data_IF_302509420427
#
_entry.id   IF_302509420427
#
_cell.length_a   1.000
_cell.length_b   1.000
_cell.length_c   1.000
_cell.angle_alpha   90.00
_cell.angle_beta   90.00
_cell.angle_gamma   90.00
#
_symmetry.space_group_name_H-M   'P 1'
#
loop_
_entity.id
_entity.type
_entity.pdbx_description
1 polymer ?
#
# COMPACT_ATOMS: atom_id res chain seq x y z
N UNK A 1 -6.74 9.75 3.05
CA UNK A 1 -6.41 10.76 3.60
C UNK A 1 -6.27 10.36 4.91
N UNK A 2 -5.56 10.31 6.24
CA UNK A 2 -5.99 10.54 7.45
C UNK A 2 -6.47 12.08 7.64
N UNK A 3 -7.60 12.45 7.90
CA UNK A 3 -7.68 13.94 8.61
C UNK A 3 -8.42 13.61 10.08
N UNK A 4 -7.64 15.21 10.50
CA UNK A 4 -8.84 15.39 11.59
C UNK A 4 -9.09 17.13 11.46
N UNK A 5 -10.68 17.03 11.95
CA UNK A 5 -11.27 17.77 11.95
C UNK A 5 -12.06 18.69 12.98
N UNK A 6 -11.78 19.80 13.58
CA UNK A 6 -13.08 20.46 14.15
C UNK A 6 -13.64 21.60 14.25
N UNK A 7 -14.32 22.12 14.72
CA UNK A 7 -15.03 23.24 15.03
C UNK A 7 -14.18 24.37 15.80
N UNK A 8 -14.42 25.53 15.69
CA UNK A 8 -14.00 26.56 16.17
C UNK A 8 -14.91 27.64 16.76
N UNK A 9 -14.38 28.49 17.78
CA UNK A 9 -15.51 28.83 18.74
C UNK A 9 -16.80 29.68 17.79
N UNK A 10 -16.54 29.87 16.44
CA UNK A 10 -17.38 30.21 15.54
C UNK A 10 -18.38 30.10 14.44
N UNK A 11 -17.94 28.13 15.17
CA UNK A 11 -18.70 27.49 14.17
C UNK A 11 -18.25 27.36 12.77
N UNK A 12 -16.83 27.42 13.06
CA UNK A 12 -16.13 27.24 11.37
C UNK A 12 -14.92 26.04 11.35
N UNK A 13 -15.67 25.50 10.43
CA UNK A 13 -14.65 24.05 10.45
C UNK A 13 -13.19 24.01 10.03
N UNK A 14 -12.21 22.95 10.25
CA UNK A 14 -10.71 23.19 10.68
C UNK A 14 -10.67 21.87 10.14
N UNK A 15 -9.81 21.58 9.18
CA UNK A 15 -9.36 19.98 8.84
C UNK A 15 -7.99 19.96 8.65
N UNK A 16 -7.32 19.09 9.30
CA UNK A 16 -5.89 19.41 9.63
C UNK A 16 -5.15 17.79 8.76
N UNK A 17 -3.89 18.02 7.90
CA UNK A 17 -3.54 16.75 7.42
C UNK A 17 -2.22 17.02 7.89
N UNK A 18 -1.59 15.75 8.75
CA UNK A 18 0.27 15.92 9.19
C UNK A 18 0.40 17.19 9.62
N UNK A 19 -0.47 17.32 10.87
CA UNK A 19 -0.18 18.92 11.82
C UNK A 19 -0.48 19.82 10.99
N UNK A 20 -0.94 19.75 9.75
CA UNK A 20 -1.28 21.39 8.81
C UNK A 20 -2.17 21.93 8.53
N UNK A 21 -3.12 22.85 8.44
CA UNK A 21 -4.30 22.89 8.30
C UNK A 21 -4.51 22.62 6.51
N UNK A 22 -5.34 21.98 6.22
CA UNK A 22 -6.47 21.96 4.57
C UNK A 22 -7.35 23.33 4.28
N UNK A 23 -8.00 22.96 5.19
CA UNK A 23 -9.13 24.25 5.50
C UNK A 23 -9.14 24.61 6.94
N UNK A 24 -9.22 26.09 6.81
CA UNK A 24 -9.23 26.65 8.06
C UNK A 24 -10.13 27.99 7.61
N UNK A 25 -11.45 27.74 8.25
CA UNK A 25 -12.85 28.38 8.16
C UNK A 25 -12.95 28.51 6.81
N UNK A 26 -12.68 29.81 6.15
CA UNK A 26 -12.63 30.12 4.70
C UNK A 26 -11.46 30.14 3.59
N UNK A 27 -10.35 29.98 4.44
CA UNK A 27 -9.21 29.94 3.85
C UNK A 27 -8.72 28.66 3.69
N UNK A 28 -8.54 27.66 2.25
CA UNK A 28 -8.29 26.27 1.93
C UNK A 28 -6.58 26.53 1.72
N UNK A 29 -5.69 25.41 1.61
CA UNK A 29 -4.29 25.36 1.24
C UNK A 29 -4.41 24.26 0.03
N UNK A 30 -3.83 24.05 -0.53
CA UNK A 30 -3.69 23.43 -2.05
C UNK A 30 -2.93 22.19 -1.36
N UNK A 31 -2.88 20.89 -2.33
CA UNK A 31 -2.61 20.04 -2.18
C UNK A 31 -1.65 19.57 -3.81
N UNK A 32 -0.46 19.65 -3.99
CA UNK A 32 -0.20 19.04 -5.09
C UNK A 32 0.61 17.60 -5.33
N UNK A 33 0.46 16.82 -6.30
CA UNK A 33 1.08 15.42 -6.91
C UNK A 33 2.26 16.12 -7.98
N UNK A 34 3.29 15.83 -7.39
CA UNK A 34 4.39 16.30 -8.07
C UNK A 34 5.48 14.69 -7.89
N UNK A 35 6.41 14.60 -9.19
CA UNK A 35 7.78 13.84 -9.16
C UNK A 35 7.95 14.01 -7.71
N UNK A 36 8.90 13.30 -6.94
CA UNK A 36 9.35 13.56 -5.37
C UNK A 36 11.47 13.56 -6.40
N UNK A 37 11.39 14.82 -5.87
CA UNK A 37 12.66 15.04 -6.44
C UNK A 37 14.08 14.03 -5.86
N UNK A 38 13.71 13.64 -4.72
CA UNK A 38 14.67 12.20 -4.27
C UNK A 38 14.39 11.07 -4.74
N UNK A 39 13.63 10.61 -5.76
CA UNK A 39 13.15 9.32 -6.20
C UNK A 39 14.05 9.38 -7.32
N UNK A 40 14.71 8.01 -7.66
CA UNK A 40 15.19 7.56 -8.76
C UNK A 40 14.27 6.80 -9.79
N UNK A 41 13.12 6.36 -8.67
CA UNK A 41 12.06 5.84 -9.83
C UNK A 41 10.97 6.44 -10.33
N UNK A 42 10.99 7.63 -10.23
CA UNK A 42 10.33 8.62 -10.49
C UNK A 42 8.57 8.84 -9.38
N UNK A 43 8.45 8.30 -8.56
CA UNK A 43 7.59 8.48 -7.88
C UNK A 43 6.92 9.72 -7.26
N UNK A 44 5.53 9.89 -7.86
CA UNK A 44 4.74 11.25 -6.97
C UNK A 44 4.96 11.39 -5.62
N UNK A 45 5.00 12.02 -5.26
CA UNK A 45 5.12 12.51 -3.75
C UNK A 45 3.67 13.42 -3.60
N UNK A 46 3.36 13.63 -2.40
CA UNK A 46 2.28 14.72 -2.62
C UNK A 46 2.74 15.66 -1.61
N UNK A 47 3.32 17.38 -2.20
CA UNK A 47 3.33 18.22 -1.31
C UNK A 47 2.14 19.33 -1.44
N UNK A 48 2.41 19.96 -0.12
CA UNK A 48 1.93 21.17 -0.30
C UNK A 48 2.40 22.42 -1.30
N UNK A 49 1.44 23.26 -1.36
CA UNK A 49 1.57 23.52 -2.98
C UNK A 49 1.84 25.46 -2.29
N UNK A 50 1.61 25.73 -1.50
CA UNK A 50 2.34 26.82 -0.56
C UNK A 50 4.03 27.22 -0.55
N UNK A 51 4.53 26.05 0.03
CA UNK A 51 5.55 25.96 0.50
C UNK A 51 6.46 24.93 -0.22
N UNK A 52 6.08 23.76 -0.78
CA UNK A 52 6.52 22.67 -1.38
C UNK A 52 6.89 21.83 -0.21
N UNK A 53 6.87 21.66 0.44
CA UNK A 53 6.84 20.76 1.66
C UNK A 53 6.39 19.40 1.46
N UNK A 54 6.62 18.32 1.32
CA UNK A 54 6.21 17.25 1.85
C UNK A 54 4.96 16.82 2.64
N UNK A 55 3.67 16.72 2.43
CA UNK A 55 2.55 15.70 3.16
C UNK A 55 2.62 14.43 3.79
N UNK A 56 2.55 14.88 5.09
CA UNK A 56 2.98 13.41 5.74
C UNK A 56 1.59 12.73 6.31
N UNK A 57 1.32 11.82 5.14
CA UNK A 57 0.22 10.87 4.63
C UNK A 57 0.30 9.45 5.68
N UNK A 58 -0.17 9.66 6.63
CA UNK A 58 -0.02 8.07 7.58
C UNK A 58 -1.50 7.38 7.52
N UNK A 59 -2.09 7.83 7.00
CA UNK A 59 -3.61 6.89 6.62
C UNK A 59 -4.60 7.14 5.39
N UNK A 60 -5.26 6.25 5.44
CA UNK A 60 -6.79 5.60 4.46
C UNK A 60 -6.07 5.41 3.20
N UNK A 61 -6.91 5.48 2.05
CA UNK A 61 -6.43 5.14 0.84
C UNK A 61 -5.23 5.46 -0.22
N UNK A 62 -4.88 7.04 0.02
CA UNK A 62 -3.40 7.70 0.24
C UNK A 62 -2.21 6.61 0.66
N UNK A 63 -2.37 6.49 1.99
CA UNK A 63 -1.05 5.96 2.32
C UNK A 63 -1.02 4.70 1.97
N UNK A 64 -2.11 3.75 1.51
CA UNK A 64 -2.43 1.91 1.01
C UNK A 64 -1.45 2.45 -0.55
N UNK A 65 -2.18 3.44 -1.40
CA UNK A 65 -1.99 3.56 -2.42
C UNK A 65 0.16 3.53 -3.09
N UNK A 66 0.43 4.71 -2.06
CA UNK A 66 1.84 5.37 -1.49
C UNK A 66 2.62 3.50 -1.33
N UNK A 67 2.66 2.93 -0.30
CA UNK A 67 2.73 1.93 0.26
C UNK A 67 2.73 0.61 -0.85
N UNK A 68 1.99 0.58 -1.54
CA UNK A 68 1.74 -0.78 -2.45
C UNK A 68 2.25 0.05 -3.78
N UNK A 69 2.28 1.12 -4.31
CA UNK A 69 3.12 1.62 -5.43
C UNK A 69 4.69 1.81 -5.43
N UNK A 70 5.34 2.08 -4.08
CA UNK A 70 6.34 2.59 -3.79
C UNK A 70 6.89 4.07 -3.39
N UNK A 71 7.55 4.65 -2.34
CA UNK A 71 7.92 6.20 -2.10
C UNK A 71 9.26 5.79 -1.80
N UNK A 72 9.77 7.30 -1.59
CA UNK A 72 11.13 7.30 -1.35
C UNK A 72 11.62 7.61 0.12
N UNK A 73 12.40 7.11 1.08
CA UNK A 73 12.74 7.24 2.30
C UNK A 73 14.32 7.45 1.95
N UNK A 74 14.82 8.58 2.35
CA UNK A 74 16.01 9.82 1.92
C UNK A 74 16.11 9.15 0.62
N UNK A 75 16.96 8.42 -0.13
CA UNK A 75 17.81 7.69 -0.90
C UNK A 75 17.17 6.21 -1.41
N UNK A 76 16.52 5.66 -0.52
CA UNK A 76 16.22 4.38 -0.92
C UNK A 76 14.98 4.41 -1.48
N UNK A 77 14.25 3.67 -1.78
CA UNK A 77 12.98 3.00 -2.73
C UNK A 77 12.32 1.92 -1.77
N UNK A 78 11.00 2.63 -0.98
CA UNK A 78 10.43 1.62 -0.31
C UNK A 78 8.81 1.40 -0.78
N UNK A 79 8.30 0.39 0.15
CA UNK A 79 7.26 0.12 -0.47
C UNK A 79 7.05 -1.92 -0.92
N UNK A 80 5.85 -1.98 -0.85
CA UNK A 80 5.55 -3.55 -1.40
C UNK A 80 6.11 -3.66 -2.99
N UNK A 81 5.38 -3.18 -4.00
CA UNK A 81 6.14 -3.55 -5.50
C UNK A 81 7.07 -3.12 -5.63
N UNK A 82 7.87 -2.24 -4.84
CA UNK A 82 9.55 -2.08 -5.39
C UNK A 82 10.58 -3.69 -4.33
N UNK A 83 9.59 -3.87 -3.46
CA UNK A 83 10.85 -4.86 -2.56
C UNK A 83 10.38 -6.12 -3.32
N UNK A 84 9.08 -6.65 -3.56
CA UNK A 84 9.19 -7.64 -4.54
C UNK A 84 9.86 -7.53 -6.04
N UNK A 85 10.06 -6.41 -6.40
CA UNK A 85 10.82 -6.41 -7.74
C UNK A 85 12.01 -6.71 -7.37
N UNK A 86 12.97 -6.46 -6.16
CA UNK A 86 13.89 -6.14 -5.54
C UNK A 86 14.18 -7.83 -5.35
N UNK A 87 13.69 -8.42 -4.92
CA UNK A 87 13.60 -10.05 -5.15
C UNK A 87 13.90 -10.33 -6.66
N UNK A 88 12.77 -10.11 -6.80
CA UNK A 88 13.06 -10.93 -8.16
C UNK A 88 14.39 -10.46 -9.12
N UNK A 89 14.82 -9.06 -9.02
CA UNK A 89 16.15 -8.97 -9.33
C UNK A 89 17.65 -9.94 -9.07
N UNK A 90 17.10 -9.75 -7.95
CA UNK A 90 18.15 -10.77 -6.91
C UNK A 90 18.25 -12.01 -7.21
N UNK A 91 17.02 -12.59 -7.80
CA UNK A 91 17.17 -13.78 -8.10
C UNK A 91 17.36 -13.96 -9.74
N UNK A 92 17.21 -13.37 -10.45
CA UNK A 92 17.85 -12.79 -11.67
C UNK A 92 19.33 -12.69 -11.84
N UNK A 93 20.10 -12.08 -11.19
CA UNK A 93 21.74 -11.42 -10.46
C UNK A 93 22.05 -12.99 -10.79
N UNK A 94 21.34 -13.48 -9.61
CA UNK A 94 21.98 -14.95 -9.00
C UNK A 94 21.83 -15.62 -9.78
N UNK A 95 21.06 -15.73 -10.62
CA UNK A 95 21.24 -17.22 -11.84
C UNK A 95 21.85 -16.48 -12.57
N UNK A 96 21.52 -15.24 -13.38
CA UNK A 96 22.96 -15.08 -14.61
C UNK A 96 24.30 -15.27 -13.75
N UNK A 97 24.85 -14.89 -12.47
CA UNK A 97 26.04 -14.89 -12.26
C UNK A 97 26.18 -16.15 -11.71
N UNK A 98 25.68 -17.37 -11.12
CA UNK A 98 26.11 -18.65 -10.97
C UNK A 98 26.09 -19.30 -12.41
N UNK A 99 25.06 -19.26 -12.97
CA UNK A 99 25.50 -19.94 -14.69
C UNK A 99 26.30 -19.85 -15.64
N UNK A 100 26.58 -18.08 -15.65
CA UNK A 100 27.80 -17.82 -16.29
C UNK A 100 29.09 -18.34 -15.41
N UNK A 101 29.37 -18.77 -13.93
CA UNK A 101 30.33 -18.86 -13.16
C UNK A 101 30.50 -20.64 -14.09
N UNK A 102 29.65 -21.32 -14.09
CA UNK A 102 29.86 -22.61 -14.94
C UNK A 102 30.24 -23.11 -16.06
N UNK A 103 29.28 -21.90 -16.87
CA UNK A 103 29.31 -21.62 -18.30
C UNK A 103 30.89 -21.26 -18.64
N UNK A 104 31.38 -20.19 -17.44
CA UNK A 104 32.33 -19.76 -18.18
C UNK A 104 34.15 -20.73 -18.08
N UNK A 105 33.62 -22.17 -17.27
CA UNK A 105 34.37 -22.93 -16.98
C UNK A 105 34.39 -24.00 -18.22
N UNK A 106 33.18 -23.82 -18.96
CA UNK A 106 33.56 -24.99 -20.11
C UNK A 106 33.60 -24.79 -21.40
N UNK A 107 33.89 -25.89 -22.62
CA UNK A 107 33.89 -25.37 -23.58
C UNK A 107 32.75 -24.87 -24.88
N UNK A 108 32.46 -24.93 -25.62
CA UNK A 108 31.56 -24.57 -26.81
C UNK A 108 32.43 -25.83 -27.48
N UNK A 109 31.43 -25.75 -29.28
CA UNK A 109 31.76 -26.85 -29.85
C UNK A 109 32.86 -26.85 -30.74
N UNK A 110 33.40 -25.52 -30.72
CA UNK A 110 34.81 -25.06 -31.64
C UNK A 110 35.65 -24.41 -30.52
N UNK A 111 35.72 -25.03 -29.43
CA UNK A 111 36.72 -24.82 -28.59
C UNK A 111 36.89 -23.85 -28.06
N UNK A 112 35.99 -22.70 -27.79
CA UNK A 112 35.47 -21.33 -26.94
C UNK A 112 35.62 -21.62 -25.62
N UNK A 113 36.17 -20.46 -24.82
CA UNK A 113 35.80 -21.13 -23.52
C UNK A 113 35.45 -19.28 -23.11
N UNK A 114 35.21 -18.92 -22.01
CA UNK A 114 35.36 -17.92 -21.12
C UNK A 114 33.67 -16.84 -21.37
N UNK A 115 32.85 -17.43 -22.30
CA UNK A 115 31.83 -16.55 -22.76
C UNK A 115 30.40 -16.73 -21.50
N UNK A 116 29.98 -15.78 -21.54
CA UNK A 116 28.72 -15.65 -20.79
C UNK A 116 27.72 -15.98 -21.38
N UNK A 117 26.61 -16.93 -20.56
CA UNK A 117 25.19 -17.21 -21.22
C UNK A 117 24.48 -16.14 -20.97
N UNK A 118 24.24 -15.80 -19.60
CA UNK A 118 23.38 -14.65 -19.49
C UNK A 118 24.74 -12.79 -19.28
N UNK A 119 23.61 -12.26 -20.30
CA UNK A 119 24.34 -10.97 -20.21
C UNK A 119 23.12 -9.59 -19.41
N UNK A 120 23.31 -8.66 -19.28
CA UNK A 120 22.05 -7.36 -18.89
C UNK A 120 21.93 -6.45 -20.41
N UNK A 121 20.77 -6.20 -20.99
CA UNK A 121 20.58 -5.48 -22.03
C UNK A 121 21.06 -3.83 -21.53
N UNK A 122 21.02 -3.66 -19.80
CA UNK A 122 21.58 -2.27 -19.34
C UNK A 122 22.81 -2.73 -18.03
N UNK A 123 24.00 -2.48 -18.36
CA UNK A 123 24.99 -2.19 -17.07
C UNK A 123 24.52 -1.82 -16.34
N UNK A 124 23.68 -0.94 -15.95
CA UNK A 124 23.27 -0.30 -15.02
C UNK A 124 22.10 -1.01 -14.03
N UNK A 125 21.61 -1.73 -14.69
CA UNK A 125 20.06 -2.47 -14.05
C UNK A 125 20.75 -3.91 -14.69
N UNK A 126 21.53 -5.00 -13.53
CA UNK A 126 20.94 -6.44 -13.55
C UNK A 126 19.94 -7.51 -12.85
N UNK A 127 18.77 -6.06 -13.27
CA UNK A 127 17.67 -6.49 -12.74
C UNK A 127 17.13 -8.05 -13.67
N UNK A 128 16.08 -8.74 -12.94
CA UNK A 128 15.16 -9.52 -14.27
C UNK A 128 14.55 -8.78 -14.91
N UNK A 129 14.06 -7.43 -15.11
CA UNK A 129 13.92 -7.06 -16.46
C UNK A 129 14.68 -6.96 -17.81
N UNK A 130 16.51 -6.63 -17.25
CA UNK A 130 17.28 -6.57 -18.74
C UNK A 130 18.20 -7.91 -18.75
N UNK A 131 18.21 -8.87 -18.06
CA UNK A 131 18.33 -9.90 -17.95
C UNK A 131 18.14 -10.48 -19.17
N UNK A 132 19.19 -11.07 -20.42
CA UNK A 132 18.86 -11.41 -21.63
C UNK A 132 20.53 -13.04 -21.85
N UNK A 133 20.01 -12.94 -22.73
CA UNK A 133 21.38 -14.44 -23.57
C UNK A 133 22.52 -13.43 -24.11
N UNK A 134 23.65 -14.00 -24.19
CA UNK A 134 24.84 -12.75 -24.57
C UNK A 134 24.65 -13.29 -26.35
N UNK A 135 25.10 -12.07 -26.85
CA UNK A 135 25.28 -12.09 -28.15
C UNK A 135 25.86 -12.79 -28.57
N UNK A 136 27.42 -13.49 -27.77
CA UNK A 136 27.95 -14.29 -28.99
C UNK A 136 27.61 -15.64 -28.85
N UNK A 137 26.31 -15.89 -27.73
CA UNK A 137 25.83 -17.38 -28.33
C UNK A 137 24.55 -17.32 -28.99
N UNK A 138 23.79 -16.20 -28.91
CA UNK A 138 22.65 -15.41 -30.13
C UNK A 138 23.46 -15.51 -31.60
N UNK A 139 24.59 -15.30 -31.78
CA UNK A 139 25.18 -15.08 -32.86
C UNK A 139 25.79 -16.28 -33.45
N UNK A 140 26.04 -17.47 -32.71
CA UNK A 140 26.56 -18.82 -32.39
C UNK A 140 26.14 -19.62 -31.90
N UNK A 141 25.17 -20.60 -31.92
CA UNK A 141 25.20 -21.77 -30.57
C UNK A 141 26.14 -22.62 -30.41
N UNK A 142 27.02 -22.34 -31.17
CA UNK A 142 28.65 -22.99 -30.83
C UNK A 142 29.26 -23.20 -29.58
N UNK A 143 28.80 -21.73 -29.33
CA UNK A 143 29.36 -21.05 -27.90
C UNK A 143 29.02 -21.94 -26.94
N UNK A 144 27.91 -22.48 -27.04
CA UNK A 144 27.23 -23.05 -25.37
C UNK A 144 28.51 -24.09 -25.03
N UNK A 145 28.78 -23.73 -24.14
CA UNK A 145 29.89 -24.63 -23.29
C UNK A 145 29.29 -25.75 -22.60
N UNK A 146 29.32 -26.46 -23.51
CA UNK A 146 28.37 -27.98 -22.96
C UNK A 146 29.61 -29.06 -22.26
N UNK A 147 30.48 -28.80 -22.53
CA UNK A 147 31.98 -30.00 -22.34
C UNK A 147 32.73 -29.01 -21.11
N UNK A 148 33.39 -29.85 -20.59
CA UNK A 148 34.42 -29.42 -19.31
C UNK A 148 35.90 -29.71 -19.78
N UNK A 149 36.21 -30.23 -20.71
CA UNK A 149 37.64 -30.74 -21.09
C UNK A 149 37.73 -30.64 -22.56
N UNK A 150 38.74 -30.65 -23.22
CA UNK A 150 39.73 -30.63 -24.20
C UNK A 150 40.70 -31.39 -24.78
N UNK A 151 40.94 -32.08 -25.70
CA UNK A 151 42.17 -33.18 -25.88
C UNK A 151 43.83 -32.68 -25.72
N UNK A 152 44.12 -33.41 -25.58
CA UNK A 152 45.86 -33.13 -25.53
C UNK A 152 45.88 -31.82 -27.44
N UNK A 153 45.13 -32.06 -28.11
CA UNK A 153 45.48 -31.83 -29.54
C UNK A 153 44.34 -30.11 -29.65
N UNK A 154 43.72 -29.94 -28.33
CA UNK A 154 43.37 -28.53 -28.38
C UNK A 154 41.83 -28.82 -28.69
N UNK A 155 40.96 -29.85 -28.67
CA UNK A 155 39.86 -30.26 -29.63
C UNK A 155 38.64 -30.31 -28.46
N UNK A 156 37.43 -30.13 -28.49
CA UNK A 156 36.60 -30.67 -27.52
C UNK A 156 36.46 -31.79 -27.58
N UNK A 157 35.91 -32.63 -26.66
CA UNK A 157 35.67 -34.12 -26.70
C UNK A 157 34.08 -34.10 -27.17
N UNK A 158 33.72 -34.69 -28.65
CA UNK A 158 32.73 -34.68 -29.16
C UNK A 158 31.82 -35.29 -28.11
N UNK A 159 30.54 -35.36 -27.78
CA UNK A 159 29.59 -35.69 -26.81
C UNK A 159 29.94 -35.87 -25.38
N UNK A 160 31.04 -34.74 -24.89
CA UNK A 160 31.14 -34.09 -23.54
C UNK A 160 29.81 -33.35 -22.91
N UNK A 161 29.11 -33.64 -22.33
CA UNK A 161 28.12 -32.92 -21.76
C UNK A 161 27.97 -33.01 -19.79
N UNK A 162 29.34 -33.27 -20.02
CA UNK A 162 29.61 -32.81 -18.36
C UNK A 162 29.40 -31.40 -17.44
N UNK A 163 29.83 -30.44 -18.53
CA UNK A 163 30.01 -28.88 -18.02
C UNK A 163 28.15 -28.84 -18.41
N UNK A 164 27.52 -29.13 -19.08
CA UNK A 164 25.71 -29.19 -19.39
C UNK A 164 25.06 -29.95 -18.06
N UNK A 165 25.41 -30.73 -17.53
CA UNK A 165 25.04 -31.52 -16.04
C UNK A 165 25.26 -30.77 -15.08
N UNK A 166 26.87 -30.46 -15.03
CA UNK A 166 26.86 -29.47 -13.98
C UNK A 166 25.65 -27.89 -14.07
N UNK A 167 25.39 -27.30 -15.13
CA UNK A 167 24.77 -26.20 -14.93
C UNK A 167 23.22 -26.93 -14.97
N UNK A 168 22.99 -28.33 -15.62
CA UNK A 168 21.77 -28.69 -14.80
C UNK A 168 21.39 -28.81 -13.33
N UNK A 169 22.74 -29.31 -12.90
CA UNK A 169 22.88 -29.47 -11.29
C UNK A 169 22.67 -28.08 -10.80
N UNK A 170 22.41 -27.10 -10.74
CA UNK A 170 22.65 -25.67 -9.70
C UNK A 170 21.21 -25.39 -9.92
N UNK A 171 20.28 -25.98 -10.29
CA UNK A 171 18.72 -26.08 -9.70
C UNK A 171 18.54 -26.68 -8.52
N UNK A 172 19.34 -27.43 -8.33
CA UNK A 172 19.33 -28.44 -6.89
C UNK A 172 20.95 -27.30 -5.88
N UNK A 173 21.41 -27.00 -6.44
CA UNK A 173 22.50 -26.47 -5.83
C UNK A 173 21.97 -24.87 -4.51
N UNK A 174 22.30 -24.71 -3.49
CA UNK A 174 22.11 -23.77 -2.70
C UNK A 174 22.67 -22.60 -2.62
N UNK A 175 22.26 -21.98 -3.38
CA UNK A 175 22.94 -20.99 -4.03
C UNK A 175 22.29 -19.33 -3.75
N UNK A 176 20.75 -19.09 -3.04
CA UNK A 176 20.42 -18.10 -2.74
C UNK A 176 20.39 -18.43 -1.24
N UNK A 177 20.24 -16.99 -0.73
CA UNK A 177 20.12 -15.99 0.49
C UNK A 177 18.50 -16.42 1.28
N UNK A 178 18.34 -17.25 1.78
CA UNK A 178 16.71 -16.51 2.03
C UNK A 178 16.48 -15.91 3.12
N UNK A 179 15.02 -15.31 3.16
CA UNK A 179 15.07 -14.08 4.08
C UNK A 179 15.35 -14.63 5.85
N UNK A 180 16.17 -14.20 6.18
CA UNK A 180 16.58 -14.74 7.51
C UNK A 180 17.70 -15.16 8.23
N UNK A 181 18.22 -15.31 6.70
CA UNK A 181 19.43 -16.05 6.70
C UNK A 181 20.38 -15.51 6.41
N UNK A 182 21.75 -15.25 7.04
CA UNK A 182 23.28 -14.76 6.60
C UNK A 182 24.07 -15.68 5.70
N UNK A 183 23.97 -16.95 5.17
CA UNK A 183 24.28 -17.54 3.97
C UNK A 183 23.38 -17.91 3.23
N UNK A 184 23.84 -18.66 1.91
CA UNK A 184 22.81 -19.23 1.27
C UNK A 184 22.61 -20.80 1.50
N UNK A 185 21.01 -20.95 2.02
CA UNK A 185 20.41 -21.73 2.11
C UNK A 185 19.44 -22.59 1.15
N UNK A 186 19.15 -21.46 0.60
CA UNK A 186 18.03 -21.99 -0.80
C UNK A 186 18.19 -22.35 -1.63
N UNK A 187 17.69 -23.30 -2.58
CA UNK A 187 18.06 -23.07 -4.41
C UNK A 187 17.27 -21.66 -5.36
N UNK A 188 17.07 -21.75 -6.19
CA UNK A 188 16.28 -20.70 -7.08
C UNK A 188 14.85 -20.95 -6.85
N UNK A 189 14.39 -22.25 -6.88
CA UNK A 189 13.18 -22.73 -6.93
C UNK A 189 12.44 -22.26 -5.01
N UNK A 190 13.39 -22.41 -4.41
CA UNK A 190 12.64 -22.38 -2.88
C UNK A 190 12.42 -20.76 -2.55
N UNK A 191 13.58 -20.02 -3.08
CA UNK A 191 13.59 -18.59 -3.01
C UNK A 191 12.59 -17.88 -3.81
N UNK A 192 11.81 -18.71 -5.21
CA UNK A 192 10.89 -18.13 -5.62
C UNK A 192 9.55 -18.53 -4.89
N UNK A 193 9.61 -19.63 -4.37
CA UNK A 193 8.75 -19.90 -3.63
C UNK A 193 8.10 -19.04 -2.39
N UNK A 194 9.15 -18.96 -1.55
CA UNK A 194 9.75 -18.02 -0.33
C UNK A 194 9.22 -16.58 -0.94
N UNK A 195 9.20 -16.25 -1.64
CA UNK A 195 8.24 -14.63 -2.29
C UNK A 195 7.17 -14.52 -2.70
N UNK A 196 6.74 -16.09 -3.65
CA UNK A 196 5.41 -16.50 -3.28
C UNK A 196 4.35 -16.15 -2.50
N UNK A 197 5.33 -16.76 -1.02
CA UNK A 197 4.61 -17.56 0.09
C UNK A 197 4.23 -16.11 1.06
N UNK A 198 5.38 -15.23 0.65
CA UNK A 198 5.61 -14.22 1.11
C UNK A 198 4.04 -13.00 0.89
N UNK A 199 4.49 -13.15 -0.19
CA UNK A 199 3.60 -12.42 -1.00
C UNK A 199 1.91 -13.07 -0.99
N UNK A 200 1.33 -14.23 -0.76
CA UNK A 200 0.23 -14.96 -0.37
C UNK A 200 -0.11 -14.39 1.52
N UNK A 201 1.11 -14.46 1.98
CA UNK A 201 1.23 -14.38 3.48
C UNK A 201 0.56 -12.49 3.65
N UNK A 202 0.76 -11.99 3.28
CA UNK A 202 0.86 -10.36 3.09
C UNK A 202 -0.72 -10.01 2.73
N UNK A 203 -0.84 -10.46 1.28
CA UNK A 203 -2.41 -10.80 0.63
C UNK A 203 -3.37 -11.10 1.96
N UNK A 204 -2.80 -12.13 2.48
CA UNK A 204 -3.89 -12.48 3.67
C UNK A 204 -4.06 -11.95 4.57
N UNK A 205 -2.88 -11.25 5.32
CA UNK A 205 -2.60 -10.66 6.40
C UNK A 205 -3.63 -8.73 5.78
N UNK A 206 -3.79 -8.48 4.80
CA UNK A 206 -4.43 -7.13 4.35
C UNK A 206 -5.86 -7.72 4.43
N UNK A 207 -6.39 -8.69 3.52
CA UNK A 207 -7.88 -8.84 3.74
C UNK A 207 -8.34 -9.39 4.80
N UNK A 208 -7.45 -9.80 6.22
CA UNK A 208 -8.15 -9.83 7.09
C UNK A 208 -8.07 -8.05 7.92
N UNK A 209 -7.33 -7.80 7.94
CA UNK A 209 -7.20 -6.09 8.75
C UNK A 209 -8.22 -5.42 7.92
N UNK A 210 -8.21 -5.57 6.89
CA UNK A 210 -9.68 -5.11 5.95
C UNK A 210 -11.12 -5.23 6.65
N UNK A 211 -11.59 -6.71 6.57
CA UNK A 211 -12.30 -7.34 7.27
C UNK A 211 -12.50 -6.48 8.91
N UNK A 212 -11.17 -6.77 9.60
CA UNK A 212 -11.60 -6.13 10.75
C UNK A 212 -11.83 -5.11 10.82
N UNK A 213 -11.71 -3.85 10.10
CA UNK A 213 -11.41 -2.59 10.08
C UNK A 213 -13.21 -1.91 9.41
N UNK A 214 -13.59 -2.84 8.75
CA UNK A 214 -14.89 -2.70 8.43
C UNK A 214 -15.66 -3.39 9.41
N UNK A 215 -15.46 -4.41 10.33
CA UNK A 215 -16.21 -4.34 11.35
C UNK A 215 -16.26 -3.43 12.64
N UNK A 216 -15.39 -3.23 12.42
CA UNK A 216 -15.14 -1.72 14.06
C UNK A 216 -15.97 -1.03 13.25
N UNK A 217 -15.60 -0.07 11.91
CA UNK A 217 -16.23 0.87 11.59
C UNK A 217 -17.77 0.79 11.48
N UNK A 218 -17.84 -0.89 10.99
CA UNK A 218 -19.54 -1.03 10.97
C UNK A 218 -20.04 -0.99 12.98
N UNK A 219 -19.81 -1.27 13.60
CA UNK A 219 -19.64 -0.89 15.04
C UNK A 219 -19.81 0.59 15.63
N UNK A 220 -19.35 0.85 15.06
CA UNK A 220 -18.83 2.72 15.85
C UNK A 220 -20.41 3.07 14.98
N UNK A 221 -20.66 2.92 13.79
CA UNK A 221 -21.88 3.32 13.05
C UNK A 221 -23.06 3.35 13.79
N UNK A 222 -23.45 2.08 13.92
CA UNK A 222 -24.38 1.53 14.91
C UNK A 222 -24.35 2.25 16.07
N UNK A 223 -22.97 2.00 17.00
CA UNK A 223 -23.10 3.22 17.95
C UNK A 223 -23.16 4.33 18.00
N UNK A 224 -22.77 5.15 16.80
CA UNK A 224 -22.99 6.93 16.64
C UNK A 224 -24.60 6.18 16.34
N UNK A 225 -25.83 5.53 15.40
CA UNK A 225 -26.93 5.70 15.21
C UNK A 225 -27.80 5.42 16.46
N UNK A 226 -27.10 5.04 17.41
CA UNK A 226 -27.67 4.80 18.56
C UNK A 226 -27.74 5.62 19.40
N UNK A 227 -26.81 5.98 19.56
CA UNK A 227 -26.59 7.65 20.90
C UNK A 227 -27.30 9.03 20.09
N UNK A 228 -26.92 8.97 18.47
CA UNK A 228 -27.52 10.19 17.44
C UNK A 228 -28.44 10.21 16.76
N UNK A 229 -29.01 8.73 16.61
CA UNK A 229 -30.33 8.62 16.04
C UNK A 229 -31.49 8.81 16.55
N UNK A 230 -32.59 9.78 15.72
CA UNK A 230 -34.10 9.88 16.17
C UNK A 230 -34.79 8.66 15.92
N UNK A 231 -35.29 8.36 17.65
CA UNK A 231 -36.52 7.59 17.17
C UNK A 231 -38.09 8.36 16.60
N UNK A 232 -38.37 7.75 15.66
CA UNK A 232 -39.90 8.66 14.91
C UNK A 232 -40.64 8.78 15.95
N UNK A 233 -40.58 7.24 16.50
CA UNK A 233 -41.43 6.96 17.88
C UNK A 233 -41.31 7.75 18.96
N UNK A 234 -40.21 8.12 19.20
CA UNK A 234 -40.00 8.93 20.40
C UNK A 234 -40.45 10.09 20.10
N UNK A 235 -39.78 10.66 18.50
CA UNK A 235 -39.94 11.87 18.54
C UNK A 235 -41.98 12.27 18.55
N UNK A 236 -42.62 11.37 17.62
CA UNK A 236 -43.97 11.33 17.68
C UNK A 236 -44.58 11.36 19.63
N UNK A 237 -44.29 9.96 19.82
CA UNK A 237 -44.66 10.17 21.70
C UNK A 237 -44.30 11.90 22.01
N UNK A 238 -42.51 12.09 22.20
CA UNK A 238 -42.55 13.67 22.65
C UNK A 238 -43.61 14.74 22.10
N UNK A 239 -43.75 14.45 20.50
CA UNK A 239 -45.17 15.29 19.99
C UNK A 239 -46.16 15.34 20.25
N UNK A 240 -46.49 14.40 20.92
CA UNK A 240 -48.07 14.16 21.38
C UNK A 240 -47.83 14.67 23.08
N UNK A 241 -47.00 14.41 23.61
CA UNK A 241 -46.84 14.87 24.86
C UNK A 241 -46.60 16.35 24.61
N UNK A 242 -45.78 16.93 23.82
CA UNK A 242 -46.21 18.69 23.27
C UNK A 242 -47.01 19.00 23.12
N UNK A 243 -47.84 18.58 22.38
CA UNK A 243 -49.48 18.84 22.17
C UNK A 243 -50.50 19.22 23.07
N UNK A 244 -50.48 17.68 24.09
CA UNK A 244 -51.40 17.67 25.25
C UNK A 244 -50.74 18.65 26.12
N UNK A 245 -49.42 18.88 26.61
CA UNK A 245 -49.12 20.01 27.31
C UNK A 245 -49.35 21.67 27.06
N UNK A 246 -49.27 21.75 25.67
CA UNK A 246 -49.82 23.12 25.10
C UNK A 246 -51.21 22.93 25.23
N UNK A 247 -51.73 21.78 24.78
CA UNK A 247 -53.81 21.93 25.04
C UNK A 247 -54.08 22.41 26.53
N UNK A 248 -53.26 22.02 27.46
CA UNK A 248 -53.82 21.65 29.16
C UNK A 248 -53.22 23.27 29.10
N UNK A 249 -51.73 24.12 28.69
CA UNK A 249 -51.78 25.00 29.27
C UNK A 249 -52.43 25.91 28.19
N UNK A 250 -53.15 25.89 26.93
CA UNK A 250 -54.09 26.89 26.51
C UNK A 250 -55.09 26.78 27.68
N UNK A 251 -55.63 25.96 27.95
CA UNK A 251 -57.54 25.28 28.90
C UNK A 251 -57.08 26.09 30.53
N UNK A 252 -55.71 26.14 31.07
CA UNK A 252 -55.09 26.70 31.94
C UNK A 252 -55.45 28.61 32.11
N UNK A 253 -55.13 29.13 30.84
CA UNK A 253 -55.12 30.28 30.17
C UNK A 253 -56.80 31.00 30.57
N UNK A 254 -57.14 29.69 29.80
CA UNK A 254 -58.90 30.09 29.53
C UNK A 254 -59.62 30.23 30.83
N UNK A 255 -59.02 29.45 31.94
CA UNK A 255 -59.42 29.20 33.41
C UNK A 255 -59.31 30.49 33.82
N UNK A 256 -57.95 30.91 33.72
CA UNK A 256 -57.39 32.41 34.33
C UNK A 256 -58.33 33.02 33.72
N UNK A 257 -58.35 33.33 32.22
CA UNK A 257 -58.92 34.15 31.99
C UNK A 257 -61.07 34.40 32.32
N UNK A 258 -61.74 33.23 32.94
CA UNK A 258 -62.85 32.83 33.47
C UNK A 258 -62.58 33.65 35.03
N UNK A 259 -61.85 33.22 35.73
CA UNK A 259 -61.17 33.74 36.78
C UNK A 259 -60.89 35.25 36.89
N UNK A 260 -60.40 35.74 36.08
CA UNK A 260 -60.32 36.94 36.26
C UNK A 260 -61.58 37.93 35.76
N UNK A 261 -62.18 37.19 34.71
CA UNK A 261 -63.93 37.64 34.46
C UNK A 261 -64.56 37.66 35.57
N UNK A 262 -64.43 36.54 36.62
CA UNK A 262 -65.91 36.30 37.78
C UNK A 262 -65.20 37.20 38.78
N UNK A 263 -63.66 37.56 38.61
CA UNK A 263 -63.53 38.59 39.91
C UNK A 263 -63.59 39.82 39.30
N UNK A 264 -63.44 40.34 38.31
CA UNK A 264 -63.83 41.98 37.67
C UNK A 264 -65.02 42.01 37.59
N UNK A 265 -65.91 40.96 37.34
CA UNK A 265 -67.01 41.46 36.56
C UNK A 265 -68.23 41.02 37.75
N UNK A 266 -67.79 40.13 38.36
CA UNK A 266 -68.77 39.43 39.32
C UNK A 266 -68.51 39.79 41.04
N UNK A 267 -67.45 40.01 40.94
CA UNK A 267 -67.37 40.30 42.87
C UNK A 267 -66.61 41.99 42.98
N UNK A 268 -66.67 42.78 41.73
CA UNK A 268 -66.48 43.89 41.79
C UNK A 268 -67.70 45.14 41.98
N UNK A 269 -69.16 44.41 41.76
CA UNK A 269 -70.42 44.95 41.64
C UNK A 269 -71.02 44.19 43.27
N UNK A 270 -70.58 45.47 44.32
CA UNK A 270 -71.82 45.57 45.60
C UNK A 270 -71.57 47.51 45.46
N UNK A 271 -72.74 47.83 45.10
CA UNK A 271 -73.15 49.20 44.88
C UNK A 271 -73.56 49.56 43.51
N UNK A 272 -75.21 50.13 43.59
CA UNK A 272 -76.40 50.50 42.68
C UNK A 272 -75.31 50.64 41.52
#
# INVERSE_FOLDING_TARGET
INIQAYEDDKGLAQVIIGGRPLVQGVHFYGLVAREDPASEAGHAGVYWEADGEPVQVEGGTLRGLMEMRGYTVGSEEAGFIPSVRDQLDSLAKKLAEKFNEIHRSGYGLTGENGIEFFTFTDPNDEGAGTITVSSDILKDLNNIAAASSIDEDGNVETGDGSNALALAQLKHKLTMVLPGNEEPTGTFEDYYRAVIGQLGVAGQEARRMVENQELLVSQLQNNRESVSGVSLDEEMVNMIRFQHAYSAAARLVTVIDEMLDRIINRTGLVGR
#
